data_IF_841389724731
#
_entry.id   IF_841389724731
#
_cell.length_a   1.000
_cell.length_b   1.000
_cell.length_c   1.000
_cell.angle_alpha   90.00
_cell.angle_beta   90.00
_cell.angle_gamma   90.00
#
_symmetry.space_group_name_H-M   'P 1'
#
loop_
_entity.id
_entity.type
_entity.pdbx_description
1 polymer ?
#
# COMPACT_ATOMS: atom_id res chain seq x y z
N UNK A 1 4.23 -11.15 -28.39
CA UNK A 1 4.05 -9.84 -28.17
C UNK A 1 4.96 -9.46 -27.62
N UNK A 2 5.55 -9.79 -26.21
CA UNK A 2 6.34 -9.30 -25.07
C UNK A 2 7.80 -9.60 -25.58
N UNK A 3 7.88 -10.43 -26.28
CA UNK A 3 9.41 -11.21 -26.43
C UNK A 3 10.06 -10.42 -27.45
N UNK A 4 9.24 -10.10 -28.47
CA UNK A 4 10.13 -9.17 -29.39
C UNK A 4 10.52 -7.65 -28.66
N UNK A 5 9.15 -7.00 -28.07
CA UNK A 5 9.68 -5.93 -27.51
C UNK A 5 10.73 -5.46 -26.76
N UNK A 6 10.94 -7.06 -26.06
CA UNK A 6 11.84 -7.01 -25.15
C UNK A 6 13.17 -7.14 -25.39
N UNK A 7 13.81 -7.97 -26.61
CA UNK A 7 14.62 -8.27 -27.08
C UNK A 7 15.11 -6.93 -27.92
N UNK A 8 13.97 -6.41 -28.48
CA UNK A 8 14.65 -5.13 -28.99
C UNK A 8 15.00 -3.78 -27.80
N UNK A 9 14.26 -3.91 -27.08
CA UNK A 9 14.72 -2.73 -25.66
C UNK A 9 16.24 -3.24 -25.26
N UNK A 10 16.37 -4.65 -24.69
CA UNK A 10 17.58 -4.96 -23.96
C UNK A 10 18.82 -5.62 -24.77
N UNK A 11 18.36 -5.53 -25.96
CA UNK A 11 19.41 -6.31 -27.39
C UNK A 11 19.79 -7.77 -26.75
N UNK A 12 18.52 -8.54 -26.17
CA UNK A 12 18.88 -9.81 -25.82
C UNK A 12 18.46 -10.74 -27.15
N UNK A 13 19.33 -11.85 -27.27
CA UNK A 13 18.76 -13.04 -28.00
C UNK A 13 17.24 -13.51 -27.41
N UNK A 14 16.69 -14.32 -28.10
CA UNK A 14 15.50 -15.44 -27.67
C UNK A 14 15.74 -16.03 -26.59
N UNK A 15 16.49 -17.00 -26.59
CA UNK A 15 17.10 -17.68 -25.54
C UNK A 15 17.43 -17.18 -23.95
N UNK A 16 18.28 -16.31 -24.32
CA UNK A 16 18.85 -15.12 -23.16
C UNK A 16 17.81 -14.64 -22.34
N UNK A 17 16.69 -14.13 -23.36
CA UNK A 17 15.16 -13.04 -22.87
C UNK A 17 14.11 -14.68 -22.15
N UNK A 18 13.76 -15.66 -22.60
CA UNK A 18 12.93 -16.72 -21.85
C UNK A 18 13.53 -17.36 -20.99
N UNK A 19 14.85 -17.49 -20.94
CA UNK A 19 16.02 -17.92 -19.51
C UNK A 19 15.78 -16.90 -18.75
N UNK A 20 15.80 -16.13 -18.63
CA UNK A 20 15.81 -15.03 -17.90
C UNK A 20 14.48 -14.65 -17.00
N UNK A 21 13.49 -14.90 -17.89
CA UNK A 21 12.04 -14.77 -17.62
C UNK A 21 11.65 -15.72 -16.74
N UNK A 22 11.69 -17.09 -17.38
CA UNK A 22 11.74 -18.25 -16.62
C UNK A 22 12.31 -18.44 -15.05
N UNK A 23 13.42 -17.93 -15.11
CA UNK A 23 14.21 -18.03 -14.10
C UNK A 23 13.87 -16.66 -13.13
N UNK A 24 13.29 -15.44 -13.91
CA UNK A 24 12.46 -14.20 -12.76
C UNK A 24 11.79 -14.94 -11.26
N UNK A 25 10.89 -15.64 -11.27
CA UNK A 25 10.98 -16.00 -10.01
C UNK A 25 11.67 -16.10 -9.35
N UNK A 26 12.68 -16.90 -9.50
CA UNK A 26 13.99 -17.38 -8.18
C UNK A 26 14.76 -16.24 -8.12
N UNK A 27 14.79 -15.02 -8.74
CA UNK A 27 15.54 -14.12 -8.50
C UNK A 27 15.42 -12.59 -7.50
N UNK A 28 15.37 -13.58 -6.10
CA UNK A 28 14.83 -12.90 -4.84
C UNK A 28 15.63 -12.91 -4.13
N UNK A 29 16.61 -11.84 -3.33
CA UNK A 29 17.01 -11.74 -2.15
C UNK A 29 16.01 -11.91 -0.96
N UNK A 30 15.99 -12.94 -0.03
CA UNK A 30 14.99 -13.10 1.07
C UNK A 30 15.69 -12.83 2.25
N UNK A 31 15.09 -11.89 3.15
CA UNK A 31 15.08 -11.33 4.72
C UNK A 31 14.38 -10.87 5.06
N UNK A 32 14.14 -11.50 6.50
CA UNK A 32 12.81 -10.72 7.78
C UNK A 32 13.55 -9.39 8.42
N UNK A 33 12.49 -8.77 8.20
CA UNK A 33 12.62 -7.35 9.50
C UNK A 33 11.91 -7.73 10.55
N UNK A 34 12.35 -7.02 11.62
CA UNK A 34 11.39 -6.49 12.88
C UNK A 34 10.01 -6.48 12.26
N UNK A 35 8.92 -6.58 13.03
CA UNK A 35 7.39 -6.40 12.57
C UNK A 35 7.44 -5.03 13.98
N UNK A 36 7.14 -3.59 13.71
CA UNK A 36 6.74 -2.38 14.67
C UNK A 36 5.66 -3.25 16.29
N UNK A 37 4.76 -4.46 16.04
CA UNK A 37 4.12 -4.70 16.99
C UNK A 37 4.51 -6.60 17.38
N UNK A 38 6.24 -6.73 17.11
CA UNK A 38 6.69 -7.93 17.12
C UNK A 38 6.30 -8.75 16.00
N UNK A 39 7.38 -9.90 16.00
CA UNK A 39 6.84 -10.85 15.14
C UNK A 39 7.86 -10.33 13.80
N UNK A 40 8.07 -11.15 12.76
CA UNK A 40 8.99 -10.85 11.31
C UNK A 40 8.44 -10.83 10.28
N UNK A 41 8.37 -9.71 8.99
CA UNK A 41 8.29 -9.86 7.65
C UNK A 41 9.34 -9.80 6.83
N UNK A 42 8.82 -11.41 6.49
CA UNK A 42 9.50 -11.84 4.93
C UNK A 42 9.54 -10.28 3.72
N UNK A 43 11.06 -9.96 3.39
CA UNK A 43 11.09 -9.16 2.41
C UNK A 43 12.18 -9.57 1.50
N UNK A 44 11.28 -10.19 0.01
CA UNK A 44 11.87 -10.88 -0.65
C UNK A 44 11.84 -9.43 -2.63
N UNK A 45 13.31 -9.55 -1.79
CA UNK A 45 13.25 -8.40 -2.78
C UNK A 45 14.43 -8.83 -4.14
N UNK A 46 13.64 -8.47 -5.74
CA UNK A 46 14.08 -8.53 -6.73
C UNK A 46 15.31 -8.56 -6.63
N UNK A 47 16.45 -9.20 -7.69
CA UNK A 47 17.74 -8.49 -8.16
C UNK A 47 17.53 -6.68 -8.65
N UNK A 48 18.28 -6.29 -9.25
CA UNK A 48 18.42 -5.05 -9.76
C UNK A 48 18.48 -5.27 -11.74
N UNK A 49 18.92 -6.40 -11.64
CA UNK A 49 18.23 -6.85 -13.32
C UNK A 49 16.77 -7.26 -13.61
N UNK A 50 16.32 -7.50 -12.60
CA UNK A 50 14.52 -8.20 -12.11
C UNK A 50 13.99 -6.98 -12.12
N UNK A 51 14.07 -5.90 -11.20
CA UNK A 51 13.49 -4.94 -11.00
C UNK A 51 13.81 -3.59 -12.28
N UNK A 52 14.61 -3.63 -13.44
CA UNK A 52 14.87 -2.95 -14.32
C UNK A 52 13.65 -3.65 -15.14
N UNK A 53 13.54 -4.63 -15.51
CA UNK A 53 12.57 -5.29 -16.51
C UNK A 53 11.30 -5.50 -15.98
N UNK A 54 10.66 -5.27 -14.26
CA UNK A 54 9.75 -5.51 -14.06
C UNK A 54 9.51 -3.70 -14.26
N UNK A 55 10.22 -2.78 -13.99
CA UNK A 55 8.95 -1.69 -13.88
C UNK A 55 9.22 -0.98 -15.81
N UNK A 56 10.06 -1.75 -16.78
CA UNK A 56 9.69 -1.55 -18.28
C UNK A 56 8.56 -2.14 -18.69
N UNK A 57 8.11 -3.17 -18.15
CA UNK A 57 7.02 -4.18 -18.55
C UNK A 57 5.85 -3.38 -17.70
N UNK A 58 5.89 -3.36 -16.65
CA UNK A 58 4.90 -2.31 -15.73
C UNK A 58 4.56 -0.81 -16.96
N UNK A 59 5.49 -0.54 -16.96
CA UNK A 59 5.17 0.83 -17.79
C UNK A 59 4.78 0.55 -19.31
N UNK A 60 5.56 -0.26 -20.55
CA UNK A 60 4.81 -0.52 -21.49
C UNK A 60 3.25 -1.25 -21.45
N UNK A 61 2.99 -1.85 -20.56
CA UNK A 61 2.20 -2.91 -20.50
C UNK A 61 0.78 -2.42 -19.25
N UNK A 62 1.06 -2.23 -18.37
CA UNK A 62 -0.23 -2.46 -16.96
C UNK A 62 -0.22 -0.71 -17.04
N UNK A 63 0.57 0.11 -17.02
CA UNK A 63 0.49 1.78 -16.00
C UNK A 63 -0.50 1.96 -16.73
N UNK A 64 -1.74 1.82 -17.49
CA UNK A 64 -3.01 2.71 -18.15
C UNK A 64 -4.08 1.73 -17.11
N UNK A 65 -3.49 0.64 -16.68
CA UNK A 65 -5.04 0.19 -15.91
C UNK A 65 -5.68 1.09 -15.16
N UNK A 66 -7.39 1.00 -14.83
CA UNK A 66 -7.75 2.03 -13.76
C UNK A 66 -7.34 1.35 -12.19
N UNK A 67 -7.20 2.34 -10.95
CA UNK A 67 -7.05 2.42 -9.94
C UNK A 67 -8.06 2.75 -9.27
N UNK A 68 -8.77 1.96 -8.59
CA UNK A 68 -9.96 2.82 -7.76
C UNK A 68 -9.95 3.71 -7.15
N UNK A 69 -10.68 4.96 -6.64
CA UNK A 69 -10.77 5.79 -6.36
C UNK A 69 -10.20 6.25 -4.87
N UNK A 70 -10.70 4.76 -3.95
CA UNK A 70 -10.51 4.79 -2.82
C UNK A 70 -9.47 4.11 -2.65
N UNK A 71 -8.66 3.59 -3.63
CA UNK A 71 -7.19 3.35 -3.10
C UNK A 71 -6.19 4.56 -3.36
N UNK A 72 -5.25 4.64 -2.42
CA UNK A 72 -4.89 6.14 -1.70
C UNK A 72 -3.23 5.45 -1.51
N UNK A 73 -2.95 4.45 -1.14
CA UNK A 73 -1.64 3.82 -1.46
C UNK A 73 -0.76 3.86 -2.68
N UNK A 74 0.78 4.14 -2.27
CA UNK A 74 1.07 3.93 -3.60
C UNK A 74 0.63 5.47 -4.72
N UNK A 75 -0.32 5.43 -5.02
CA UNK A 75 -0.57 6.82 -5.97
C UNK A 75 0.22 7.67 -5.85
N UNK A 76 0.52 8.25 -7.33
CA UNK A 76 1.25 9.24 -7.03
C UNK A 76 0.95 10.78 -6.67
N UNK A 77 1.17 11.80 -6.00
CA UNK A 77 0.88 12.41 -5.85
C UNK A 77 -0.17 12.41 -4.51
N UNK A 78 -0.81 11.00 -3.71
CA UNK A 78 -1.42 11.05 -2.85
C UNK A 78 -0.20 10.24 -1.25
N UNK A 79 -0.35 11.00 0.15
CA UNK A 79 0.25 10.52 0.63
C UNK A 79 -0.92 10.16 2.01
N UNK A 80 -0.72 9.68 3.06
CA UNK A 80 -1.24 9.44 4.43
C UNK A 80 -2.25 10.27 4.64
N UNK A 81 -2.18 11.27 4.97
CA UNK A 81 -3.39 12.52 4.95
C UNK A 81 -4.51 12.00 3.80
N UNK A 82 -4.44 11.98 2.74
CA UNK A 82 -4.79 11.65 1.76
C UNK A 82 -6.45 10.68 1.75
N UNK A 83 -5.18 9.78 2.99
CA UNK A 83 -6.52 8.20 3.11
C UNK A 83 -6.98 8.41 4.46
N UNK A 84 -6.64 9.89 5.46
CA UNK A 84 -6.94 10.46 6.79
C UNK A 84 -7.94 10.70 6.74
N UNK A 85 -7.75 11.89 5.73
CA UNK A 85 -8.58 13.26 5.61
C UNK A 85 -10.35 12.89 5.50
N UNK A 86 -10.56 11.95 4.76
CA UNK A 86 -12.55 11.67 4.36
C UNK A 86 -12.84 11.51 5.39
N UNK A 87 -12.29 10.76 6.33
CA UNK A 87 -12.96 9.96 8.06
C UNK A 87 -12.86 11.27 8.96
N UNK A 88 -12.44 12.48 8.68
CA UNK A 88 -12.01 13.23 9.72
C UNK A 88 -13.06 13.59 10.79
N UNK A 89 -14.34 13.87 9.69
CA UNK A 89 -15.52 14.56 10.73
C UNK A 89 -16.25 13.53 10.94
N UNK A 90 -16.17 12.74 10.45
CA UNK A 90 -17.43 11.11 11.04
C UNK A 90 -17.28 11.01 12.40
N UNK A 91 -18.32 10.62 13.01
CA UNK A 91 -18.21 10.53 14.45
C UNK A 91 -17.85 9.18 14.73
N UNK A 92 -18.04 8.01 13.88
CA UNK A 92 -17.61 6.67 13.61
C UNK A 92 -16.95 6.25 12.94
N UNK A 93 -15.70 5.73 13.39
CA UNK A 93 -14.82 5.00 12.64
C UNK A 93 -14.36 3.29 12.64
N UNK A 94 -14.41 2.66 11.47
CA UNK A 94 -13.99 0.95 11.69
C UNK A 94 -12.56 1.10 10.97
N UNK A 95 -11.67 0.67 11.73
CA UNK A 95 -10.10 0.20 11.04
C UNK A 95 -10.54 -1.50 10.67
N UNK A 96 -9.98 -1.91 9.74
CA UNK A 96 -9.81 -3.31 8.88
C UNK A 96 -8.32 -3.83 8.57
N UNK A 97 -7.78 -4.82 8.45
CA UNK A 97 -6.34 -4.87 7.58
C UNK A 97 -6.31 -6.54 7.15
N UNK A 98 -6.12 -6.34 5.82
CA UNK A 98 -5.73 -7.78 5.14
C UNK A 98 -4.72 -8.46 5.95
N UNK A 99 -4.46 -9.37 6.25
CA UNK A 99 -3.34 -10.70 6.95
C UNK A 99 -2.67 -11.24 5.40
N UNK A 100 -1.38 -10.92 5.74
CA UNK A 100 -0.49 -11.36 4.64
C UNK A 100 -0.75 -10.49 3.23
N UNK A 101 -1.42 -9.24 2.77
CA UNK A 101 -2.16 -8.45 1.73
C UNK A 101 -1.58 -9.18 0.51
N UNK A 102 -0.49 -8.90 0.22
CA UNK A 102 1.00 -9.29 -0.65
C UNK A 102 1.25 -10.98 -0.98
N UNK A 103 1.33 -11.41 -0.53
CA UNK A 103 1.54 -13.01 -0.04
C UNK A 103 0.25 -14.01 -0.51
N UNK A 104 -1.28 -12.75 -0.09
CA UNK A 104 -2.42 -13.64 -0.72
C UNK A 104 -2.76 -13.44 -1.71
N UNK A 105 -2.13 -12.49 -2.68
CA UNK A 105 -2.09 -12.02 -4.20
C UNK A 105 -1.28 -13.26 -4.93
N UNK A 106 -1.60 -14.22 -5.62
CA UNK A 106 -1.33 -15.44 -6.10
C UNK A 106 -1.07 -14.92 -7.91
N UNK A 107 -0.40 -15.74 -8.50
CA UNK A 107 -0.19 -15.45 -10.21
C UNK A 107 -1.26 -15.74 -10.96
N UNK A 108 -2.17 -16.76 -9.90
CA UNK A 108 -3.44 -16.86 -10.65
C UNK A 108 -4.66 -15.79 -11.08
N UNK A 109 -4.99 -15.07 -9.46
CA UNK A 109 -5.12 -14.07 -9.46
C UNK A 109 -5.36 -12.75 -10.91
N UNK A 110 -3.61 -12.75 -11.07
CA UNK A 110 -3.13 -11.58 -11.99
C UNK A 110 -3.56 -11.91 -13.42
N UNK A 111 -3.20 -13.60 -13.52
CA UNK A 111 -3.83 -14.16 -15.01
C UNK A 111 -4.92 -13.89 -15.11
N UNK A 112 -6.19 -14.34 -14.26
CA UNK A 112 -7.02 -14.47 -14.65
C UNK A 112 -7.56 -12.69 -14.96
N UNK A 113 -7.27 -11.62 -14.22
CA UNK A 113 -7.52 -10.60 -14.31
C UNK A 113 -6.88 -9.52 -15.40
N UNK A 114 -5.85 -10.08 -16.68
CA UNK A 114 -5.26 -9.94 -17.35
C UNK A 114 -6.33 -10.32 -18.49
N UNK A 115 -6.47 -12.09 -18.46
CA UNK A 115 -7.73 -12.65 -19.09
C UNK A 115 -8.76 -11.93 -19.13
N UNK A 116 -9.30 -11.31 -18.18
CA UNK A 116 -10.62 -10.64 -18.00
C UNK A 116 -10.52 -9.38 -18.12
N UNK A 117 -9.47 -8.96 -18.61
CA UNK A 117 -8.91 -7.01 -18.78
C UNK A 117 -9.01 -6.97 -20.69
N UNK A 118 -9.36 -5.89 -21.21
CA UNK A 118 -9.26 -5.37 -22.33
C UNK A 118 -7.82 -5.53 -22.80
N UNK A 119 -7.17 -6.36 -22.70
CA UNK A 119 -5.63 -6.05 -22.99
C UNK A 119 -4.97 -6.83 -23.76
N UNK A 120 -4.11 -6.34 -24.99
CA UNK A 120 -4.28 -7.39 -26.57
C UNK A 120 -2.61 -8.29 -25.90
N UNK A 121 -2.92 -9.01 -25.38
CA UNK A 121 -1.99 -10.10 -24.47
C UNK A 121 -2.23 -11.45 -25.13
N UNK A 122 -1.38 -12.49 -25.80
CA UNK A 122 -1.49 -13.89 -25.51
C UNK A 122 -1.55 -14.00 -24.21
N UNK A 123 -1.63 -16.05 -24.36
CA UNK A 123 -1.63 -16.70 -23.17
C UNK A 123 -0.15 -16.56 -22.54
N UNK A 124 0.46 -16.57 -23.74
CA UNK A 124 2.22 -16.84 -23.37
C UNK A 124 2.59 -15.46 -23.07
N UNK A 125 2.36 -14.99 -23.91
CA UNK A 125 2.68 -13.13 -22.96
C UNK A 125 2.48 -13.00 -21.80
N UNK A 126 0.92 -13.68 -21.25
CA UNK A 126 0.22 -13.41 -19.96
C UNK A 126 1.31 -14.15 -19.01
N UNK A 127 1.97 -15.43 -19.33
CA UNK A 127 2.63 -16.34 -18.60
C UNK A 127 3.95 -15.55 -18.27
N UNK A 128 4.22 -15.26 -19.40
CA UNK A 128 6.19 -14.50 -19.45
C UNK A 128 5.92 -13.37 -18.09
N UNK A 129 5.26 -12.11 -18.59
CA UNK A 129 4.52 -10.94 -17.42
C UNK A 129 4.63 -11.57 -16.35
N UNK A 130 3.97 -12.87 -15.85
CA UNK A 130 3.38 -13.52 -14.40
C UNK A 130 4.32 -13.69 -13.35
N UNK A 131 5.41 -14.60 -14.72
CA UNK A 131 7.15 -15.29 -14.22
C UNK A 131 7.84 -13.36 -13.86
N UNK A 132 7.81 -12.35 -14.85
CA UNK A 132 8.64 -11.20 -14.23
C UNK A 132 8.01 -10.57 -12.73
N UNK A 133 6.56 -10.97 -12.61
CA UNK A 133 6.32 -10.03 -10.98
C UNK A 133 6.09 -10.61 -9.98
N UNK A 134 6.30 -12.30 -9.85
CA UNK A 134 5.88 -12.87 -8.99
C UNK A 134 7.07 -13.44 -8.82
N UNK A 135 7.29 -14.26 -7.27
CA UNK A 135 7.86 -14.50 -6.66
C UNK A 135 7.44 -15.77 -6.21
N UNK A 136 8.99 -17.32 -6.43
CA UNK A 136 8.28 -18.22 -6.05
C UNK A 136 8.40 -18.75 -4.84
N UNK A 137 7.52 -19.19 -3.82
CA UNK A 137 7.81 -19.80 -2.86
C UNK A 137 6.93 -21.22 -2.76
N UNK A 138 8.57 -21.74 -2.61
CA UNK A 138 7.77 -23.88 -2.88
C UNK A 138 7.49 -24.09 -4.07
N UNK A 139 6.13 -23.87 -4.54
CA UNK A 139 4.98 -24.49 -5.50
C UNK A 139 4.21 -23.32 -6.01
N UNK A 140 3.89 -22.40 -4.88
CA UNK A 140 3.30 -21.34 -5.18
C UNK A 140 3.92 -19.49 -5.56
N UNK A 141 3.61 -19.52 -6.32
CA UNK A 141 3.71 -17.58 -7.09
C UNK A 141 2.99 -16.95 -6.82
N UNK A 142 4.15 -15.70 -5.58
CA UNK A 142 2.77 -14.84 -4.86
C UNK A 142 3.57 -13.26 -4.99
N UNK A 143 2.72 -12.19 -5.44
CA UNK A 143 3.11 -10.88 -5.17
C UNK A 143 4.46 -10.84 -3.77
N UNK A 144 5.48 -10.64 -3.86
CA UNK A 144 6.05 -10.12 -3.17
C UNK A 144 6.00 -8.51 -2.17
N UNK A 145 6.40 -8.52 -1.02
CA UNK A 145 6.89 -7.32 -0.35
C UNK A 145 8.31 -7.03 -0.78
N UNK A 146 8.80 -5.97 -1.45
CA UNK A 146 9.88 -5.58 -2.15
C UNK A 146 10.02 -5.49 -3.38
N UNK A 147 9.64 -6.06 -4.38
CA UNK A 147 9.50 -5.75 -5.37
C UNK A 147 8.71 -3.72 -6.04
N UNK A 148 9.23 -3.30 -6.89
CA UNK A 148 8.83 -2.33 -7.30
C UNK A 148 7.81 -1.81 -7.97
N UNK A 149 6.77 -3.44 -8.52
CA UNK A 149 5.97 -3.46 -8.97
C UNK A 149 4.59 -3.55 -8.65
N UNK A 150 5.25 -4.80 -7.34
CA UNK A 150 3.99 -5.33 -6.35
C UNK A 150 2.94 -4.28 -5.86
N UNK A 151 3.48 -3.21 -5.47
CA UNK A 151 2.33 -1.71 -5.27
C UNK A 151 1.38 -1.54 -6.09
N UNK A 152 1.90 -1.44 -7.39
CA UNK A 152 0.38 -1.15 -8.41
C UNK A 152 -0.02 -1.88 -8.67
N UNK A 153 0.87 -3.74 -8.68
CA UNK A 153 -0.63 -4.54 -8.84
C UNK A 153 -1.33 -5.04 -8.07
N UNK A 154 -0.95 -4.79 -7.11
CA UNK A 154 -2.05 -5.28 -5.62
C UNK A 154 -2.67 -3.81 -5.63
N UNK A 155 -3.11 -2.69 -6.79
CA UNK A 155 -3.75 -1.64 -6.52
C UNK A 155 -4.82 -2.17 -7.70
N UNK A 156 -4.18 -2.32 -8.95
CA UNK A 156 -5.23 -2.97 -9.91
C UNK A 156 -6.23 -4.25 -9.88
N UNK A 157 -5.17 -5.13 -9.31
CA UNK A 157 -6.48 -6.79 -8.78
C UNK A 157 -7.06 -6.44 -7.77
N UNK A 158 -7.19 -5.05 -7.00
CA UNK A 158 -8.22 -4.48 -6.14
C UNK A 158 -9.48 -4.10 -6.93
N UNK A 159 -9.53 -3.71 -8.04
CA UNK A 159 -10.32 -3.12 -8.64
C UNK A 159 -11.91 -3.30 -8.26
N UNK A 160 -12.22 -4.22 -8.57
CA UNK A 160 -13.88 -5.25 -8.63
C UNK A 160 -13.82 -5.21 -7.04
N UNK A 161 -12.83 -5.79 -6.02
CA UNK A 161 -12.91 -5.56 -4.30
C UNK A 161 -13.63 -4.34 -3.97
N UNK A 162 -12.76 -3.11 -4.61
CA UNK A 162 -13.16 -1.68 -4.03
C UNK A 162 -14.13 -1.30 -4.96
N UNK A 163 -14.65 -1.37 -6.07
CA UNK A 163 -15.61 -1.09 -6.59
C UNK A 163 -16.86 -1.61 -5.80
N UNK A 164 -17.36 -2.78 -5.71
CA UNK A 164 -18.24 -3.57 -5.19
C UNK A 164 -18.78 -2.70 -3.27
N UNK A 165 -17.22 -3.11 -2.83
CA UNK A 165 -17.28 -2.20 -1.45
C UNK A 165 -17.25 -0.77 -1.35
N UNK A 166 -17.03 -0.01 -2.15
CA UNK A 166 -17.37 1.57 -2.53
C UNK A 166 -19.12 1.62 -2.61
N UNK A 167 -19.36 0.87 -3.78
CA UNK A 167 -20.83 0.94 -3.79
C UNK A 167 -21.85 0.71 -2.30
N UNK A 168 -21.05 -0.70 -1.87
CA UNK A 168 -21.93 -1.09 -0.59
C UNK A 168 -21.98 0.30 0.18
N UNK A 169 -20.61 0.96 0.59
CA UNK A 169 -20.66 2.02 1.56
C UNK A 169 -21.84 3.16 1.28
N UNK A 170 -21.40 3.72 -0.60
CA UNK A 170 -22.17 5.04 -0.66
C UNK A 170 -23.44 4.50 -0.21
N UNK A 171 -24.00 3.49 -0.79
CA UNK A 171 -25.27 3.13 -0.39
C UNK A 171 -25.87 2.95 1.17
N UNK A 172 -25.16 2.76 2.14
CA UNK A 172 -25.23 2.82 3.14
C UNK A 172 -24.32 4.22 3.86
N UNK A 173 -24.07 5.57 3.22
CA UNK A 173 -23.28 6.60 3.93
C UNK A 173 -22.01 6.50 4.78
N UNK A 174 -21.23 5.34 4.20
CA UNK A 174 -20.27 5.22 4.89
C UNK A 174 -19.14 5.90 4.12
N UNK A 175 -18.14 6.73 4.54
CA UNK A 175 -17.02 6.61 3.94
C UNK A 175 -15.89 5.57 3.70
N UNK A 176 -15.53 5.61 2.36
CA UNK A 176 -14.24 4.38 2.50
C UNK A 176 -13.35 4.78 2.04
N UNK A 177 -11.80 4.19 2.48
CA UNK A 177 -11.03 4.37 1.83
C UNK A 177 -9.68 3.27 2.24
N UNK A 178 -9.01 3.13 0.88
CA UNK A 178 -7.68 1.69 1.27
C UNK A 178 -6.33 2.38 1.67
N UNK A 179 -5.72 1.77 2.30
CA UNK A 179 -4.19 2.25 2.12
C UNK A 179 -3.36 0.99 2.15
N UNK A 180 -3.18 0.35 0.77
CA UNK A 180 -2.48 -1.45 0.95
C UNK A 180 -3.38 -2.21 1.13
N UNK A 181 -3.05 -3.03 2.25
CA UNK A 181 -4.29 -3.74 3.30
C UNK A 181 -4.22 -2.80 5.01
N UNK A 182 -4.53 -1.45 4.66
CA UNK A 182 -5.23 -0.70 5.71
C UNK A 182 -6.46 -0.39 5.15
N UNK A 183 -7.47 -1.40 5.62
CA UNK A 183 -9.17 -0.14 5.49
C UNK A 183 -9.62 0.64 6.61
N UNK A 184 -10.33 1.62 5.71
CA UNK A 184 -10.86 2.73 7.10
C UNK A 184 -12.15 2.97 6.03
N UNK A 185 -12.80 2.66 7.29
CA UNK A 185 -14.36 3.35 7.01
C UNK A 185 -15.22 4.12 8.50
N UNK A 186 -15.96 4.85 7.67
CA UNK A 186 -16.37 6.15 8.94
C UNK A 186 -17.81 6.76 8.82
N UNK A 187 -18.81 7.17 9.25
CA UNK A 187 -19.65 7.45 9.34
C UNK A 187 -20.24 7.99 10.74
N UNK A 188 -21.56 8.86 10.31
CA UNK A 188 -22.22 9.71 11.66
C UNK A 188 -23.05 8.96 12.08
N UNK A 189 -23.54 7.67 11.95
CA UNK A 189 -24.98 6.98 12.10
C UNK A 189 -24.20 6.11 12.99
N UNK A 190 -24.69 6.02 14.28
CA UNK A 190 -24.18 4.96 15.28
C UNK A 190 -24.73 3.56 14.67
N UNK A 191 -23.93 2.14 15.01
CA UNK A 191 -23.56 1.18 15.10
C UNK A 191 -23.81 0.34 13.21
N UNK A 192 -23.87 1.75 12.64
CA UNK A 192 -23.64 1.25 11.09
C UNK A 192 -22.62 0.64 9.98
N UNK A 193 -21.50 0.51 11.27
CA UNK A 193 -20.02 0.19 10.49
C UNK A 193 -20.14 -1.34 11.33
N UNK A 194 -21.27 -2.01 11.96
CA UNK A 194 -21.06 -3.45 12.74
C UNK A 194 -21.35 -4.46 11.22
N UNK A 195 -22.27 -4.14 9.97
CA UNK A 195 -22.06 -4.59 9.21
C UNK A 195 -21.44 -5.10 8.47
N UNK A 196 -20.43 -4.07 8.06
CA UNK A 196 -18.91 -4.11 7.36
C UNK A 196 -18.26 -5.17 7.26
N UNK A 197 -17.89 -6.11 8.78
CA UNK A 197 -17.06 -7.31 8.75
C UNK A 197 -17.62 -8.47 7.88
N UNK A 198 -19.08 -8.92 8.23
CA UNK A 198 -19.67 -9.68 6.70
C UNK A 198 -19.92 -9.03 5.77
N UNK A 199 -20.14 -8.01 5.40
CA UNK A 199 -20.40 -7.73 3.82
C UNK A 199 -19.03 -7.60 2.99
N UNK A 200 -18.00 -7.55 4.19
CA UNK A 200 -16.60 -7.72 3.31
C UNK A 200 -16.64 -9.10 3.33
N UNK A 201 -16.69 -10.27 4.24
CA UNK A 201 -17.02 -11.74 3.96
C UNK A 201 -17.01 -12.05 2.78
N UNK A 202 -18.49 -11.39 2.90
CA UNK A 202 -19.87 -11.92 1.69
C UNK A 202 -18.29 -11.24 0.32
N UNK A 203 -18.17 -10.51 0.05
CA UNK A 203 -17.36 -9.79 -1.19
C UNK A 203 -16.27 -11.03 -1.39
N UNK A 204 -15.36 -10.93 -0.46
CA UNK A 204 -14.19 -11.59 -0.32
C UNK A 204 -14.50 -13.24 -1.19
N UNK A 205 -15.57 -13.63 -0.76
CA UNK A 205 -16.20 -15.10 -0.81
C UNK A 205 -16.45 -15.49 -2.30
N UNK A 206 -17.19 -13.92 -2.86
CA UNK A 206 -17.80 -13.64 -4.47
C UNK A 206 -17.01 -12.84 -5.39
N UNK A 207 -15.98 -12.86 -4.96
CA UNK A 207 -15.06 -11.75 -6.56
C UNK A 207 -14.29 -12.74 -6.75
N UNK A 208 -14.00 -12.68 -8.30
CA UNK A 208 -13.46 -14.18 -9.04
C UNK A 208 -11.84 -13.95 -8.18
N UNK A 209 -10.96 -12.70 -8.23
CA UNK A 209 -9.83 -12.34 -7.45
C UNK A 209 -9.57 -11.32 -6.68
N UNK A 210 -8.59 -10.94 -5.89
CA UNK A 210 -7.77 -12.38 -5.12
C UNK A 210 -8.32 -13.51 -4.53
N UNK A 211 -8.72 -14.56 -4.54
CA UNK A 211 -8.61 -16.10 -3.79
C UNK A 211 -8.12 -15.79 -2.20
N UNK A 212 -7.41 -15.60 -2.14
CA UNK A 212 -6.60 -16.00 -0.78
C UNK A 212 -6.74 -14.49 -0.10
N UNK A 213 -7.28 -13.71 -0.18
CA UNK A 213 -7.50 -12.34 0.57
C UNK A 213 -8.43 -12.57 2.21
N UNK A 214 -7.66 -12.43 3.47
CA UNK A 214 -8.54 -12.62 4.58
C UNK A 214 -8.11 -11.31 5.28
N UNK A 215 -9.76 -10.99 6.11
CA UNK A 215 -9.44 -10.17 7.21
C UNK A 215 -8.97 -10.58 8.22
N UNK A 216 -7.83 -9.47 9.19
CA UNK A 216 -7.29 -9.56 9.68
C UNK A 216 -8.04 -9.51 11.02
N UNK A 217 -8.96 -10.17 11.87
CA UNK A 217 -10.01 -9.84 13.01
C UNK A 217 -9.25 -9.44 14.35
N UNK A 218 -7.88 -9.52 14.30
CA UNK A 218 -6.94 -9.25 15.91
C UNK A 218 -6.61 -7.42 15.56
N UNK A 219 -6.71 -7.03 14.49
CA UNK A 219 -6.51 -5.52 13.98
C UNK A 219 -7.37 -5.34 13.55
N UNK A 220 -8.78 -5.64 13.74
CA UNK A 220 -9.98 -5.33 13.31
C UNK A 220 -10.67 -4.01 14.63
N UNK A 221 -10.80 -2.93 14.51
CA UNK A 221 -10.84 -1.82 15.97
C UNK A 221 -12.12 -0.80 15.35
N UNK A 222 -12.80 -1.12 16.30
CA UNK A 222 -14.05 -0.10 16.15
C UNK A 222 -13.79 1.17 17.33
N UNK A 223 -14.05 2.41 16.54
CA UNK A 223 -13.66 3.73 17.46
C UNK A 223 -14.29 4.60 17.42
N UNK A 224 -14.55 5.78 18.08
CA UNK A 224 -15.34 6.69 18.33
C UNK A 224 -14.62 8.03 18.58
N UNK A 225 -15.49 9.25 18.44
CA UNK A 225 -14.91 10.53 19.07
C UNK A 225 -14.24 10.43 20.92
N UNK A 226 -15.35 9.80 21.32
CA UNK A 226 -14.84 8.76 22.74
C UNK A 226 -13.50 8.34 23.68
N UNK A 227 -12.93 7.51 21.69
CA UNK A 227 -11.18 7.19 21.97
C UNK A 227 -10.35 7.77 21.11
N UNK A 228 -9.23 7.44 20.81
CA UNK A 228 -8.11 7.75 20.18
C UNK A 228 -8.78 7.41 18.77
N UNK A 229 -8.88 7.66 17.94
CA UNK A 229 -8.44 7.87 16.51
C UNK A 229 -7.51 8.04 15.37
N UNK A 230 -6.55 6.72 15.04
CA UNK A 230 -5.77 6.84 14.00
C UNK A 230 -5.90 6.20 13.46
N UNK A 231 -5.08 6.16 12.47
CA UNK A 231 -5.08 5.78 10.98
C UNK A 231 -3.65 6.13 10.29
N UNK A 232 -2.92 4.65 10.06
CA UNK A 232 -1.71 4.80 9.75
C UNK A 232 -0.90 5.95 10.26
N UNK A 233 -0.87 5.80 11.71
CA UNK A 233 -0.17 6.91 12.27
C UNK A 233 -0.41 7.82 12.20
N UNK A 234 -1.55 8.70 11.81
CA UNK A 234 -1.93 10.20 11.85
C UNK A 234 -2.80 9.87 13.26
N UNK A 235 -3.42 10.50 14.23
CA UNK A 235 -4.09 10.70 14.82
C UNK A 235 -5.53 11.91 14.20
N UNK A 236 -7.12 11.58 14.59
CA UNK A 236 -7.88 12.45 14.29
C UNK A 236 -8.17 13.02 15.26
N UNK A 237 -8.14 14.98 15.39
CA UNK A 237 -8.53 15.45 16.65
C UNK A 237 -10.25 14.92 16.82
N UNK A 238 -11.18 15.90 17.77
CA UNK A 238 -12.34 15.55 17.89
C UNK A 238 -13.28 16.84 17.15
N UNK A 239 -12.38 18.02 16.84
CA UNK A 239 -12.63 18.91 15.77
C UNK A 239 -12.47 18.14 14.66
N UNK A 240 -11.72 17.36 14.25
CA UNK A 240 -11.92 17.08 12.71
C UNK A 240 -10.53 17.34 12.26
N UNK A 241 -9.22 17.55 13.25
CA UNK A 241 -7.90 18.38 12.39
C UNK A 241 -7.17 16.97 12.78
N UNK A 242 -6.11 16.81 11.38
CA UNK A 242 -5.42 15.76 11.75
C UNK A 242 -4.02 15.61 11.88
N UNK A 243 -3.46 15.35 13.14
CA UNK A 243 -2.05 15.43 13.44
C UNK A 243 -0.86 13.81 13.52
N UNK A 244 -0.21 14.32 14.33
CA UNK A 244 0.81 13.00 14.51
C UNK A 244 0.59 12.64 15.74
N UNK A 245 0.04 12.90 16.61
CA UNK A 245 0.28 12.82 17.50
C UNK A 245 0.47 13.33 18.82
N UNK A 246 0.27 14.01 20.16
CA UNK A 246 0.61 13.86 21.42
C UNK A 246 2.17 13.67 21.86
N UNK A 247 1.92 12.24 21.41
CA UNK A 247 3.47 11.87 21.80
C UNK A 247 4.50 12.31 21.04
N UNK A 248 4.13 12.34 19.59
CA UNK A 248 5.13 12.01 18.65
C UNK A 248 5.26 14.34 18.68
N UNK A 249 4.50 14.62 18.78
CA UNK A 249 4.27 15.83 18.95
C UNK A 249 5.79 16.41 20.32
N UNK A 250 5.25 15.63 21.60
CA UNK A 250 6.51 15.91 22.38
C UNK A 250 7.71 15.45 22.05
N UNK A 251 8.09 14.33 21.40
CA UNK A 251 9.73 13.63 21.35
C UNK A 251 10.15 14.94 19.81
N UNK A 252 9.42 15.44 19.18
CA UNK A 252 9.55 16.17 18.18
C UNK A 252 10.51 18.04 18.78
N UNK A 253 9.03 18.26 19.48
CA UNK A 253 9.94 19.46 20.29
C UNK A 253 11.01 19.19 21.40
N UNK A 254 11.28 18.17 21.82
CA UNK A 254 12.79 17.78 22.16
C UNK A 254 13.86 17.62 21.41
N UNK A 255 13.54 17.17 20.23
CA UNK A 255 14.88 16.54 19.61
C UNK A 255 14.88 18.61 18.72
N UNK A 256 13.88 19.57 18.77
CA UNK A 256 14.14 21.10 18.56
C UNK A 256 14.67 21.59 19.54
N UNK A 257 14.69 21.59 20.64
CA UNK A 257 14.88 21.81 21.54
C UNK A 257 17.15 21.33 21.61
N UNK A 258 16.63 20.62 21.60
CA UNK A 258 18.49 20.08 21.12
C UNK A 258 19.42 20.07 20.23
N UNK A 259 18.16 20.70 19.43
CA UNK A 259 19.09 21.01 17.63
C UNK A 259 19.33 22.67 18.62
N UNK A 260 18.53 23.24 19.19
CA UNK A 260 18.44 24.91 18.87
C UNK A 260 20.05 24.93 19.84
N UNK A 261 20.10 23.75 20.89
CA UNK A 261 21.46 24.21 21.94
C UNK A 261 22.75 23.37 21.00
N UNK A 262 22.93 23.74 19.58
CA UNK A 262 23.48 22.62 19.05
C UNK A 262 24.22 20.96 19.52
N UNK A 263 23.04 20.65 20.35
CA UNK A 263 23.51 19.05 20.83
C UNK A 263 22.74 17.85 20.01
N UNK A 264 22.98 18.02 18.70
CA UNK A 264 22.49 17.05 17.75
C UNK A 264 23.83 16.76 16.56
N UNK A 265 24.14 15.80 16.67
CA UNK A 265 25.21 15.09 15.17
C UNK A 265 24.47 15.80 14.26
N UNK A 266 25.28 15.85 12.90
CA UNK A 266 25.23 16.51 11.68
C UNK A 266 23.64 15.31 11.14
N UNK A 267 24.18 13.92 11.64
CA UNK A 267 22.79 12.83 10.80
C UNK A 267 21.65 12.53 11.83
N UNK A 268 21.40 13.20 13.07
CA UNK A 268 20.06 13.56 13.52
C UNK A 268 19.90 14.75 13.09
N UNK A 269 20.38 15.87 12.83
CA UNK A 269 19.84 17.78 12.37
C UNK A 269 19.03 16.70 10.81
N UNK A 270 20.21 15.91 9.77
CA UNK A 270 18.92 15.35 8.50
C UNK A 270 18.36 14.80 8.85
N UNK A 271 17.95 13.70 9.65
CA UNK A 271 16.60 12.74 10.19
C UNK A 271 15.87 13.71 10.17
N UNK A 272 15.64 15.05 11.16
CA UNK A 272 14.96 15.97 11.65
C UNK A 272 14.47 16.68 10.83
N UNK A 273 15.34 17.09 9.76
CA UNK A 273 14.92 17.90 8.61
C UNK A 273 14.19 17.05 7.70
N UNK A 274 14.28 15.90 7.54
CA UNK A 274 13.60 15.02 6.16
C UNK A 274 12.04 14.62 7.46
N UNK A 275 12.34 14.63 8.74
CA UNK A 275 10.37 14.64 9.73
C UNK A 275 9.82 15.78 9.72
N UNK A 276 10.69 16.93 9.41
CA UNK A 276 9.85 18.66 9.32
C UNK A 276 9.44 18.52 7.82
N UNK A 277 10.13 18.10 6.47
CA UNK A 277 9.80 17.60 5.83
C UNK A 277 8.13 17.04 5.38
N UNK A 278 8.41 15.72 5.83
CA UNK A 278 6.69 15.18 6.21
C UNK A 278 5.98 15.58 7.20
N UNK A 279 6.63 16.64 8.12
CA UNK A 279 5.66 17.34 8.54
C UNK A 279 4.89 18.10 7.86
N UNK A 280 5.27 19.05 6.78
CA UNK A 280 4.92 19.83 5.81
C UNK A 280 3.45 19.70 5.28
N UNK A 281 3.63 17.90 5.06
CA UNK A 281 2.13 17.58 3.98
C UNK A 281 1.31 17.30 5.33
N UNK A 282 1.66 17.35 6.55
CA UNK A 282 0.38 17.23 7.69
C UNK A 282 -0.02 18.22 8.13
N UNK A 283 1.22 18.58 8.80
CA UNK A 283 0.59 19.80 10.13
C UNK A 283 1.48 21.06 9.72
N UNK A 284 1.66 22.20 8.96
CA UNK A 284 2.74 22.53 7.83
C UNK A 284 3.32 23.73 9.31
N UNK A 285 2.21 24.30 9.93
CA UNK A 285 2.17 24.90 11.18
C UNK A 285 3.06 24.59 12.26
N UNK A 286 3.07 23.24 12.64
CA UNK A 286 3.66 22.71 14.09
C UNK A 286 5.42 22.68 12.91
N UNK A 287 5.50 22.05 11.94
CA UNK A 287 6.66 21.92 11.16
C UNK A 287 7.33 23.35 11.00
N UNK A 288 6.99 24.36 10.83
CA UNK A 288 7.66 25.97 10.75
C UNK A 288 7.90 26.39 12.25
N UNK A 289 7.21 25.92 13.38
CA UNK A 289 7.36 26.25 14.53
C UNK A 289 8.39 25.46 14.85
N UNK A 290 8.39 24.38 14.58
CA UNK A 290 9.58 23.04 14.92
C UNK A 290 10.92 23.61 14.28
N UNK A 291 10.99 24.22 13.14
CA UNK A 291 12.26 24.37 12.17
C UNK A 291 12.62 25.81 12.99
N UNK A 292 11.64 26.78 13.12
CA UNK A 292 11.94 28.28 13.69
C UNK A 292 12.84 28.06 15.02
N UNK A 293 11.94 26.74 15.71
CA UNK A 293 12.96 26.44 17.40
C UNK A 293 14.31 26.06 17.54
N UNK A 294 14.42 25.23 16.16
CA UNK A 294 15.77 24.08 16.01
C UNK A 294 16.86 25.27 15.44
N UNK A 295 16.48 26.68 14.60
CA UNK A 295 17.36 27.07 14.06
C UNK A 295 18.11 26.53 13.01
N UNK A 296 17.36 26.14 12.20
CA UNK A 296 17.49 24.99 10.73
C UNK A 296 16.38 25.39 9.68
#
# INVERSE_FOLDING_TARGET
>A
MLLEKLRKYFSLNETEALSFINSAPNRYKRYNIKKRHGGEREIAEPTKSLKTLQRWVLNKFLINFEIHSAAVAYIKNKNIKDFVSPHAKNNYLLKMDFKDFFNSIKSHDFQYFLEKSNITLDKDDIKLITNIFFCKNNDDLYLSIGAPTSPFISNIIMLDFDTRLSDFCAKNDIVYTRYADDLAFSTNTPNKLSLLPLEIEKILENIDCPKKLKINKEKTVFTSRKHNRTLTGLVISNNGDISIGREKKRQLRAIAHKASLGLLESIEIEKFKGMLAFLLSIDPELSRSLKNKAKI
#
